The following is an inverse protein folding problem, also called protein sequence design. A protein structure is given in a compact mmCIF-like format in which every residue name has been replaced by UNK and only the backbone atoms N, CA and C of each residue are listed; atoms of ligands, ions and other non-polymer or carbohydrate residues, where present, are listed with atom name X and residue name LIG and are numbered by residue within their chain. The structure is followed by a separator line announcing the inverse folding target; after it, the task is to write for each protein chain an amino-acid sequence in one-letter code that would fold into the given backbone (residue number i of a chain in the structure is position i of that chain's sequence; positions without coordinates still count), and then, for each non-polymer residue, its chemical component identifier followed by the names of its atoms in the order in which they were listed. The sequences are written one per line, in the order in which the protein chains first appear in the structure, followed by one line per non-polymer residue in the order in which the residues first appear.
data_IF_560974519970
#
_entry.id   IF_560974519970
#
_cell.length_a   1.000
_cell.length_b   1.000
_cell.length_c   1.000
_cell.angle_alpha   90.00
_cell.angle_beta   90.00
_cell.angle_gamma   90.00
#
_symmetry.space_group_name_H-M   'P 1'
#
loop_
_entity.id
_entity.type
_entity.pdbx_description
1 polymer ?
#
# COMPACT_ATOMS: atom_id res chain seq x y z
N UNK A 1 -9.28 9.25 -15.89
CA UNK A 1 -8.26 9.96 -15.13
C UNK A 1 -7.06 9.67 -14.29
N UNK A 2 -6.10 9.71 -13.84
CA UNK A 2 -5.41 9.60 -13.01
C UNK A 2 -5.70 10.97 -12.17
N UNK A 3 -5.41 10.53 -10.66
CA UNK A 3 -5.55 11.63 -9.73
C UNK A 3 -4.87 11.28 -8.54
N UNK A 4 -3.78 12.45 -7.55
CA UNK A 4 -3.54 11.80 -6.68
C UNK A 4 -4.54 11.70 -5.41
N UNK A 5 -3.32 10.64 -4.36
CA UNK A 5 -4.04 10.08 -3.31
C UNK A 5 -3.02 10.19 -2.59
N UNK A 6 -3.93 9.96 -1.13
CA UNK A 6 -3.17 10.13 0.17
C UNK A 6 -3.19 8.72 1.08
N UNK A 7 -2.57 7.80 0.83
CA UNK A 7 -2.55 6.81 1.72
C UNK A 7 -1.45 6.75 3.21
N UNK A 8 -2.10 6.67 3.96
CA UNK A 8 -0.89 6.41 5.51
C UNK A 8 -1.81 4.86 6.15
N UNK A 9 -0.67 4.47 6.75
CA UNK A 9 -0.73 3.56 7.78
C UNK A 9 -0.28 4.12 9.19
N UNK A 10 -1.47 4.01 9.78
CA UNK A 10 -1.04 4.16 11.32
C UNK A 10 -0.46 2.39 11.82
N UNK A 11 0.45 2.21 12.64
CA UNK A 11 0.82 1.27 13.29
C UNK A 11 1.40 1.57 14.31
N UNK A 12 0.41 0.91 15.76
CA UNK A 12 1.48 0.98 17.31
C UNK A 12 0.99 -0.31 17.62
N UNK A 13 1.55 -0.24 19.23
CA UNK A 13 1.26 -1.43 20.01
C UNK A 13 -0.16 -1.92 19.86
N UNK A 14 -0.99 -1.28 19.46
CA UNK A 14 -2.31 -1.68 19.93
C UNK A 14 -3.46 -2.64 18.50
N UNK A 15 -2.67 -2.07 17.52
CA UNK A 15 -3.34 -2.42 15.83
C UNK A 15 -2.61 -1.84 14.56
N UNK A 16 -3.36 -1.80 14.03
CA UNK A 16 -2.78 -1.54 12.58
C UNK A 16 -3.93 -0.39 11.92
N UNK A 17 -3.80 0.59 11.68
CA UNK A 17 -4.79 1.74 10.72
C UNK A 17 -4.45 2.24 8.97
N UNK A 18 -5.41 1.76 8.55
CA UNK A 18 -4.95 2.38 7.07
C UNK A 18 -6.19 3.44 6.30
N UNK A 19 -5.41 3.89 5.97
CA UNK A 19 -6.20 5.08 5.73
C UNK A 19 -6.07 5.55 3.73
N UNK A 20 -7.73 6.30 3.36
CA UNK A 20 -7.58 6.98 1.89
C UNK A 20 -7.48 8.26 1.95
N UNK A 21 -7.06 9.17 1.67
CA UNK A 21 -7.45 10.60 1.54
C UNK A 21 -8.00 11.39 2.80
N UNK A 22 -6.79 10.64 3.76
CA UNK A 22 -7.23 11.11 5.70
C UNK A 22 -8.54 10.19 6.06
N UNK A 23 -9.51 9.46 5.69
CA UNK A 23 -10.21 8.47 6.03
C UNK A 23 -10.10 6.89 6.52
N UNK A 24 -10.13 6.88 7.60
CA UNK A 24 -9.88 5.26 7.89
C UNK A 24 -10.73 4.21 7.19
N UNK A 25 -9.93 3.53 6.18
CA UNK A 25 -10.53 2.69 5.57
C UNK A 25 -10.42 1.20 5.89
N UNK A 26 -9.35 0.95 7.18
CA UNK A 26 -9.13 -0.36 7.79
C UNK A 26 -8.83 -0.30 8.85
N UNK A 27 -8.79 -1.13 10.17
CA UNK A 27 -8.55 -1.43 11.07
C UNK A 27 -8.30 -3.00 11.51
N UNK A 28 -7.27 -3.50 12.11
CA UNK A 28 -7.28 -4.52 12.63
C UNK A 28 -6.74 -4.20 14.46
N UNK A 29 -7.00 -5.07 15.25
CA UNK A 29 -6.23 -5.14 16.34
C UNK A 29 -6.00 -6.67 17.15
N UNK A 30 -5.90 -7.25 15.84
CA UNK A 30 -5.40 -8.94 15.83
C UNK A 30 -3.68 -8.61 16.17
N UNK A 31 -3.42 -8.86 16.83
CA UNK A 31 -1.77 -8.98 16.92
C UNK A 31 -1.05 -10.28 16.57
N UNK A 32 -1.66 -10.99 16.13
CA UNK A 32 -1.16 -12.13 15.39
C UNK A 32 -0.91 -11.35 14.04
N UNK A 33 -1.62 -10.70 13.41
CA UNK A 33 -1.74 -9.89 11.91
C UNK A 33 -0.26 -8.45 12.56
N UNK A 34 0.02 -7.85 13.46
CA UNK A 34 1.02 -7.27 13.21
C UNK A 34 2.59 -8.09 12.79
N UNK A 35 3.47 -6.99 12.64
CA UNK A 35 4.98 -7.44 11.87
C UNK A 35 5.66 -7.66 12.98
N UNK A 36 6.63 -8.55 13.24
CA UNK A 36 6.91 -8.36 14.77
C UNK A 36 8.01 -8.22 15.05
N UNK A 37 8.07 -7.00 14.35
CA UNK A 37 9.88 -6.05 14.84
C UNK A 37 9.94 -4.99 13.77
N UNK A 38 10.83 -4.30 13.82
CA UNK A 38 11.03 -3.50 13.04
C UNK A 38 10.98 -3.44 11.35
N UNK A 39 10.28 -2.67 11.12
CA UNK A 39 9.79 -2.62 9.61
C UNK A 39 10.36 -1.35 8.59
N UNK A 40 11.50 -1.62 7.36
CA UNK A 40 11.66 -0.71 6.14
C UNK A 40 10.50 0.40 5.54
N UNK A 41 10.23 1.36 5.08
CA UNK A 41 9.49 2.31 4.44
C UNK A 41 9.87 1.77 3.12
N UNK A 42 8.82 0.95 2.11
CA UNK A 42 9.59 0.82 0.76
C UNK A 42 8.08 1.29 -0.15
N UNK A 43 8.46 1.62 -1.53
CA UNK A 43 7.55 2.07 -2.33
C UNK A 43 7.63 0.87 -3.57
N UNK A 44 7.36 -0.24 -4.12
CA UNK A 44 7.98 -0.79 -5.32
C UNK A 44 6.11 -0.77 -6.90
N UNK A 45 7.23 -0.66 -7.35
CA UNK A 45 6.33 -0.79 -8.74
C UNK A 45 6.88 -2.30 -9.67
N UNK A 46 6.29 -3.44 -9.32
CA UNK A 46 6.76 -4.42 -9.33
C UNK A 46 6.24 -5.51 -10.35
N UNK A 47 6.27 -5.80 -11.14
CA UNK A 47 6.20 -6.94 -12.23
C UNK A 47 6.08 -8.49 -11.74
N UNK A 48 4.62 -9.09 -11.86
CA UNK A 48 4.39 -10.42 -11.21
C UNK A 48 3.78 -11.20 -12.50
N UNK A 49 4.94 -11.87 -13.24
CA UNK A 49 4.54 -12.52 -14.55
C UNK A 49 3.72 -13.50 -14.25
N UNK A 50 3.72 -14.79 -12.93
CA UNK A 50 3.32 -15.77 -13.01
C UNK A 50 1.96 -15.52 -12.60
N UNK A 51 1.71 -14.41 -12.28
CA UNK A 51 0.14 -14.06 -11.97
C UNK A 51 -0.33 -12.86 -13.02
N UNK A 52 -0.03 -12.92 -13.72
CA UNK A 52 -0.37 -12.06 -15.22
C UNK A 52 -2.08 -12.39 -15.49
N UNK A 53 -2.44 -14.03 -15.19
CA UNK A 53 -3.79 -14.61 -15.63
C UNK A 53 -4.94 -13.38 -14.68
N UNK A 54 -4.00 -12.66 -13.41
CA UNK A 54 -5.39 -12.01 -12.45
C UNK A 54 -5.53 -10.60 -13.06
N UNK A 55 -4.96 -10.04 -13.92
CA UNK A 55 -4.94 -9.10 -14.77
C UNK A 55 -6.34 -9.24 -14.82
N UNK A 56 -6.75 -7.64 -15.25
CA UNK A 56 -8.40 -7.36 -15.41
C UNK A 56 -8.57 -7.48 -17.26
N UNK A 57 -9.07 -8.07 -17.33
CA UNK A 57 -9.27 -8.36 -18.83
C UNK A 57 -9.25 -7.35 -19.55
N UNK A 58 -9.72 -6.23 -19.76
CA UNK A 58 -9.50 -5.31 -20.72
C UNK A 58 -7.86 -4.21 -20.25
N UNK A 59 -7.25 -5.32 -19.47
CA UNK A 59 -6.06 -4.01 -19.73
C UNK A 59 -4.95 -5.18 -20.13
N UNK A 60 -3.73 -4.82 -20.75
CA UNK A 60 -2.91 -5.15 -21.41
C UNK A 60 -2.04 -5.23 -19.92
N UNK A 61 -1.49 -6.79 -19.92
CA UNK A 61 -0.26 -7.04 -18.65
C UNK A 61 0.72 -6.81 -18.99
N UNK A 62 1.44 -6.37 -20.12
CA UNK A 62 2.54 -6.20 -20.53
C UNK A 62 2.55 -4.77 -20.87
N UNK A 63 1.60 -3.97 -21.38
CA UNK A 63 1.36 -2.27 -21.38
C UNK A 63 3.05 -1.54 -20.47
N UNK A 64 3.40 -0.79 -20.57
CA UNK A 64 4.24 0.31 -19.80
C UNK A 64 3.44 0.89 -18.79
N UNK A 65 3.99 0.80 -17.73
CA UNK A 65 3.38 1.47 -16.34
C UNK A 65 4.52 2.67 -15.44
N UNK A 66 3.35 3.48 -15.15
CA UNK A 66 4.23 4.35 -14.73
C UNK A 66 3.82 4.37 -13.37
N UNK A 67 4.64 4.67 -12.19
CA UNK A 67 4.54 4.84 -10.81
C UNK A 67 4.86 5.98 -10.06
N UNK A 68 4.07 6.85 -9.92
CA UNK A 68 4.02 8.88 -9.05
C UNK A 68 3.75 8.63 -8.28
N UNK A 69 5.03 9.09 -7.06
CA UNK A 69 5.42 9.46 -5.95
C UNK A 69 5.61 10.94 -5.15
N UNK A 70 4.81 11.63 -5.36
CA UNK A 70 5.23 13.38 -4.98
C UNK A 70 6.39 13.40 -3.17
N UNK A 71 5.36 12.37 -2.34
CA UNK A 71 5.98 13.01 -1.46
C UNK A 71 5.78 11.69 -0.34
N UNK A 72 7.14 11.12 0.31
CA UNK A 72 6.27 10.15 1.31
C UNK A 72 7.24 10.55 2.96
N UNK A 73 6.30 9.82 3.83
CA UNK A 73 6.66 10.75 5.11
C UNK A 73 6.61 9.63 6.21
N UNK A 74 7.68 9.49 7.15
CA UNK A 74 7.45 8.47 8.12
C UNK A 74 7.35 9.08 9.44
N UNK A 75 6.45 9.52 10.36
CA UNK A 75 6.31 9.77 11.98
C UNK A 75 6.77 8.62 12.71
N UNK A 76 7.51 8.26 13.60
CA UNK A 76 7.88 8.05 15.01
C UNK A 76 6.69 8.35 15.52
N UNK A 77 5.85 7.15 16.54
CA UNK A 77 5.46 7.51 17.76
C UNK A 77 6.38 8.11 18.99
#
# INVERSE_FOLDING_TARGET
MTRWHVFAVEWTPAGISGFVDGRRWFHTGDRTALPPGPMGQTIQLDWFPRDRHRTARNVDSTAPVTLQADWIRMYRL
#
